data_IF_762733997540
#
_entry.id   IF_762733997540
#
_cell.length_a   1.000
_cell.length_b   1.000
_cell.length_c   1.000
_cell.angle_alpha   90.00
_cell.angle_beta   90.00
_cell.angle_gamma   90.00
#
_symmetry.space_group_name_H-M   'P 1'
#
loop_
_entity.id
_entity.type
_entity.pdbx_description
1 polymer ?
#
# COMPACT_ATOMS: atom_id res chain seq x y z
N UNK A 1 -10.50 2.53 1.07
CA UNK A 1 -10.19 2.61 2.33
C UNK A 1 -11.34 2.28 3.16
N UNK A 2 -12.00 0.93 3.55
CA UNK A 2 -13.36 1.23 4.63
C UNK A 2 -12.80 1.20 6.10
N UNK A 3 -13.97 1.20 6.83
CA UNK A 3 -12.86 1.36 8.28
C UNK A 3 -12.59 -0.14 8.82
N UNK A 4 -12.87 -1.29 8.14
CA UNK A 4 -12.47 -2.50 8.52
C UNK A 4 -11.11 -3.04 7.72
N UNK A 5 -10.77 -2.23 6.98
CA UNK A 5 -9.70 -2.66 5.70
C UNK A 5 -8.43 -3.20 6.41
N UNK A 6 -7.82 -4.40 5.91
CA UNK A 6 -6.81 -4.79 6.46
C UNK A 6 -5.62 -4.98 5.13
N UNK A 7 -4.41 -4.22 5.75
CA UNK A 7 -3.03 -4.14 4.64
C UNK A 7 -2.22 -5.19 5.60
N UNK A 8 -1.86 -6.07 4.38
CA UNK A 8 -1.06 -7.02 4.66
C UNK A 8 0.48 -7.19 4.00
N UNK A 9 1.15 -6.97 4.68
CA UNK A 9 2.76 -6.81 3.80
C UNK A 9 3.31 -8.11 3.46
N UNK A 10 4.28 -8.42 3.04
CA UNK A 10 5.45 -8.94 2.12
C UNK A 10 5.99 -10.20 3.31
N UNK A 11 5.93 -9.75 4.63
CA UNK A 11 6.32 -10.49 5.53
C UNK A 11 4.93 -11.48 6.38
N UNK A 12 3.87 -11.02 5.68
CA UNK A 12 2.35 -11.68 6.21
C UNK A 12 2.09 -11.18 7.41
N UNK A 13 2.44 -9.87 7.81
CA UNK A 13 2.24 -9.08 9.04
C UNK A 13 0.72 -7.86 8.87
N UNK A 14 0.03 -7.81 9.71
CA UNK A 14 -1.62 -7.47 9.45
C UNK A 14 -1.95 -6.25 10.01
N UNK A 15 -1.75 -5.62 9.05
CA UNK A 15 -2.39 -3.82 9.96
C UNK A 15 -3.71 -3.58 9.49
N UNK A 16 -4.81 -3.46 10.95
CA UNK A 16 -5.94 -3.19 11.04
C UNK A 16 -6.59 -1.91 11.07
N UNK A 17 -7.35 -1.56 10.44
CA UNK A 17 -8.35 -0.44 10.58
C UNK A 17 -7.99 0.38 9.48
N UNK A 18 -8.53 1.43 9.33
CA UNK A 18 -8.56 2.82 8.34
C UNK A 18 -7.38 3.11 8.97
N UNK A 19 -7.79 3.98 10.23
CA UNK A 19 -7.12 5.05 11.23
C UNK A 19 -5.66 4.96 11.17
N UNK A 20 -5.51 3.51 11.83
CA UNK A 20 -3.78 2.96 11.91
C UNK A 20 -3.65 3.34 10.48
N UNK A 21 -3.78 2.37 9.31
CA UNK A 21 -3.62 2.61 7.79
C UNK A 21 -2.88 3.95 7.69
N UNK A 22 -3.84 5.00 7.79
CA UNK A 22 -3.33 6.55 7.59
C UNK A 22 -2.62 6.96 7.81
N UNK A 23 -2.25 6.73 9.79
CA UNK A 23 -1.07 6.95 10.30
C UNK A 23 0.09 6.42 10.03
N UNK A 24 0.12 5.05 9.76
CA UNK A 24 1.61 4.17 9.26
C UNK A 24 1.49 4.87 7.55
N UNK A 25 1.17 5.00 6.64
CA UNK A 25 1.05 5.79 5.55
C UNK A 25 2.16 6.93 5.93
N UNK A 26 1.17 8.07 6.67
CA UNK A 26 2.00 9.55 6.46
C UNK A 26 3.54 9.70 7.24
N UNK A 27 3.49 8.00 7.95
CA UNK A 27 4.61 8.29 8.45
C UNK A 27 6.07 8.05 7.15
N UNK A 28 4.96 7.17 6.69
CA UNK A 28 6.03 6.18 5.42
C UNK A 28 6.48 7.11 4.71
N UNK A 29 5.60 8.15 4.14
CA UNK A 29 6.37 9.35 3.48
C UNK A 29 6.49 10.47 3.51
N UNK A 30 6.75 10.57 5.23
CA UNK A 30 7.78 11.56 5.55
C UNK A 30 9.04 11.25 5.81
N UNK A 31 9.16 9.70 5.27
CA UNK A 31 10.27 9.22 6.06
C UNK A 31 11.36 8.97 4.79
N UNK A 32 10.38 8.74 3.58
CA UNK A 32 10.41 8.45 1.76
C UNK A 32 9.98 9.55 0.92
N UNK A 33 10.19 10.48 1.22
CA UNK A 33 9.67 11.77 0.29
C UNK A 33 9.45 11.71 -1.10
N UNK A 34 10.84 10.98 -1.63
CA UNK A 34 10.36 10.37 -3.03
C UNK A 34 9.90 9.39 -3.29
N UNK A 35 9.45 8.35 -2.53
CA UNK A 35 8.84 7.46 -2.57
C UNK A 35 7.96 7.39 -3.92
N UNK A 36 8.17 6.27 -5.13
CA UNK A 36 7.15 6.15 -6.28
C UNK A 36 7.21 4.90 -6.82
N UNK A 37 5.44 4.30 -6.92
CA UNK A 37 5.64 2.78 -7.46
C UNK A 37 5.57 3.01 -8.86
N UNK A 38 6.54 2.67 -9.54
CA UNK A 38 6.45 2.00 -11.01
C UNK A 38 5.51 0.59 -11.55
N UNK A 39 4.17 0.88 -11.79
CA UNK A 39 3.41 -0.90 -12.19
C UNK A 39 3.99 -0.49 -13.71
N UNK A 40 4.17 -1.75 -14.09
CA UNK A 40 4.38 -2.85 -15.59
C UNK A 40 3.07 -3.24 -15.60
N UNK A 41 2.15 -3.66 -14.70
CA UNK A 41 1.26 -4.28 -15.37
C UNK A 41 0.23 -3.98 -14.32
N UNK A 42 -1.44 -3.62 -14.36
CA UNK A 42 -2.71 -3.65 -14.32
C UNK A 42 -3.34 -3.82 -14.46
N UNK A 43 -3.81 -5.09 -13.68
CA UNK A 43 -4.98 -6.14 -14.03
C UNK A 43 -6.45 -5.81 -13.07
N UNK A 44 -7.68 -5.45 -13.55
CA UNK A 44 -9.06 -5.78 -12.86
C UNK A 44 -9.83 -6.45 -13.09
N UNK A 45 -10.20 -7.35 -12.58
CA UNK A 45 -11.02 -8.34 -12.60
C UNK A 45 -12.13 -8.34 -11.29
N UNK A 46 -13.21 -7.95 -11.48
CA UNK A 46 -14.71 -8.23 -10.50
C UNK A 46 -14.49 -6.95 -9.47
N UNK A 47 -14.12 -6.94 -8.13
CA UNK A 47 -13.58 -5.91 -7.18
C UNK A 47 -12.16 -6.26 -6.87
N UNK A 48 -11.77 -6.74 -7.32
CA UNK A 48 -9.99 -6.92 -7.70
C UNK A 48 -8.70 -5.96 -8.35
N UNK A 49 -8.55 -5.50 -8.05
CA UNK A 49 -7.04 -4.72 -8.88
C UNK A 49 -5.78 -5.33 -8.48
N UNK A 50 -5.00 -6.02 -9.42
CA UNK A 50 -3.70 -6.65 -9.10
C UNK A 50 -2.86 -5.47 -9.97
N UNK A 51 -1.27 -5.21 -9.02
CA UNK A 51 -1.10 -4.35 -9.82
C UNK A 51 0.73 -5.10 -9.68
N UNK A 52 1.37 -5.10 -10.93
CA UNK A 52 2.83 -5.84 -10.83
C UNK A 52 3.54 -4.49 -11.11
N UNK A 53 4.98 -4.49 -10.28
CA UNK A 53 5.92 -3.30 -10.49
C UNK A 53 7.07 -3.46 -9.21
N UNK A 54 7.29 -2.52 -9.49
CA UNK A 54 8.61 -1.84 -8.20
C UNK A 54 8.37 -0.28 -7.76
N UNK A 55 9.21 -0.44 -6.34
CA UNK A 55 8.81 1.26 -5.56
C UNK A 55 10.42 1.43 -5.69
N UNK A 56 10.26 2.74 -6.23
CA UNK A 56 11.68 3.72 -5.68
C UNK A 56 11.81 4.19 -4.71
N UNK A 57 12.72 4.66 -3.52
CA UNK A 57 12.88 5.32 -2.52
C UNK A 57 14.40 5.05 -2.73
N UNK A 58 14.68 6.36 -2.00
CA UNK A 58 15.87 6.82 -1.38
C UNK A 58 16.29 7.22 0.19
#
# INVERSE_FOLDING_TARGET
MSDDHAFIDDSGEITKGKSVMKEDWRKFFEDYPDYRNVFTSVVVQNDVAVMVGCSICS
#
